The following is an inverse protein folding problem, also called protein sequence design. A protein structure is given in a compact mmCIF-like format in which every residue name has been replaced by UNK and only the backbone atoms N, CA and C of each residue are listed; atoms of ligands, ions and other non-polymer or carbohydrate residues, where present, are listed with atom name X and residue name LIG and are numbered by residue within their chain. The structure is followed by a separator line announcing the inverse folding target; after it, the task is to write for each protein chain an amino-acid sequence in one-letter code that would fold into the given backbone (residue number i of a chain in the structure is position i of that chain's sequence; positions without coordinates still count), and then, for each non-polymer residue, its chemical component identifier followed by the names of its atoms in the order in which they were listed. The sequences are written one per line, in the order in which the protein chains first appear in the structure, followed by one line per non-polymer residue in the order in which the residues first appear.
data_IF_938725638106
#
_entry.id   IF_938725638106
#
_cell.length_a   1.000
_cell.length_b   1.000
_cell.length_c   1.000
_cell.angle_alpha   90.00
_cell.angle_beta   90.00
_cell.angle_gamma   90.00
#
_symmetry.space_group_name_H-M   'P 1'
#
loop_
_entity.id
_entity.type
_entity.pdbx_description
1 polymer ?
#
# COMPACT_ATOMS: atom_id res chain seq x y z
N UNK A 1 14.32 -2.05 -1.49
CA UNK A 1 15.25 -2.67 -2.38
C UNK A 1 13.89 -3.71 -2.91
N UNK A 2 13.69 -3.95 -4.06
CA UNK A 2 12.65 -4.24 -4.98
C UNK A 2 12.97 -6.43 -4.62
N UNK A 3 14.36 -6.88 -3.81
CA UNK A 3 14.34 -8.27 -3.57
C UNK A 3 13.79 -8.43 -2.27
N UNK A 4 13.53 -7.53 -1.37
CA UNK A 4 13.02 -7.72 -0.07
C UNK A 4 11.42 -7.58 -0.12
N UNK A 5 11.08 -6.75 -1.11
CA UNK A 5 9.41 -6.69 -0.94
C UNK A 5 8.46 -7.82 -1.43
N UNK A 6 9.26 -8.32 -2.70
CA UNK A 6 8.50 -9.59 -3.89
C UNK A 6 8.33 -10.48 -2.69
N UNK A 7 9.06 -11.26 -2.03
CA UNK A 7 9.08 -12.50 -0.82
C UNK A 7 8.52 -12.55 -0.18
N UNK A 8 8.42 -11.12 0.60
CA UNK A 8 7.26 -11.03 1.89
C UNK A 8 5.75 -10.49 1.54
N UNK A 9 5.63 -9.98 0.43
CA UNK A 9 4.17 -9.74 -0.19
C UNK A 9 3.90 -11.72 -0.64
N UNK A 10 4.72 -12.08 -1.25
CA UNK A 10 4.50 -13.41 -1.68
C UNK A 10 4.59 -14.05 -0.24
N UNK A 11 4.80 -14.08 0.63
CA UNK A 11 4.13 -14.97 1.94
C UNK A 11 2.71 -14.59 2.75
N UNK A 12 2.78 -13.03 2.23
CA UNK A 12 1.43 -12.61 3.44
C UNK A 12 0.25 -12.42 2.92
N UNK A 13 0.19 -12.32 1.29
CA UNK A 13 -0.53 -11.85 0.26
C UNK A 13 -1.04 -12.75 -0.01
N UNK A 14 -2.73 -13.06 -0.85
CA UNK A 14 -3.38 -14.06 -1.58
C UNK A 14 -3.97 -13.06 -2.40
N UNK A 15 -4.56 -13.63 -3.55
CA UNK A 15 -5.35 -12.85 -4.39
C UNK A 15 -6.20 -11.77 -4.05
N UNK A 16 -6.91 -12.29 -3.34
CA UNK A 16 -8.46 -11.66 -2.46
C UNK A 16 -7.89 -10.14 -1.75
N UNK A 17 -6.16 -9.88 -1.26
CA UNK A 17 -5.64 -9.50 -0.20
C UNK A 17 -5.92 -7.77 -1.24
N UNK A 18 -6.07 -6.94 -0.05
CA UNK A 18 -5.81 -5.43 -0.53
C UNK A 18 -4.65 -4.86 -0.21
N UNK A 19 -3.38 -4.44 -0.76
CA UNK A 19 -2.26 -4.11 -0.82
C UNK A 19 -2.55 -2.31 -0.50
N UNK A 20 -2.25 -1.93 0.43
CA UNK A 20 -2.16 -0.21 0.64
C UNK A 20 -0.65 -0.01 0.83
N UNK A 21 -0.62 1.35 -0.10
CA UNK A 21 0.57 1.80 -0.17
C UNK A 21 0.61 3.14 -0.40
N UNK A 22 0.84 3.60 1.55
CA UNK A 22 1.08 4.66 1.81
C UNK A 22 2.36 5.46 0.82
N UNK A 23 1.51 6.60 0.30
CA UNK A 23 2.57 7.57 -0.75
C UNK A 23 1.75 8.87 -0.91
N UNK A 24 2.45 10.01 -0.66
CA UNK A 24 2.49 11.00 -0.90
C UNK A 24 1.72 11.69 -2.77
N UNK A 25 2.06 10.41 -3.18
CA UNK A 25 1.48 10.79 -4.82
C UNK A 25 0.57 10.19 -5.06
N UNK A 26 0.12 9.41 -3.99
CA UNK A 26 -1.26 8.04 -4.53
C UNK A 26 -2.44 9.03 -4.49
N UNK A 27 -3.47 8.56 -4.42
CA UNK A 27 -4.90 8.76 -4.57
C UNK A 27 -4.95 8.91 -2.89
N UNK A 28 -6.03 10.68 -2.94
CA UNK A 28 -6.26 10.71 -1.51
C UNK A 28 -7.42 9.85 -0.65
N UNK A 29 -6.87 9.40 0.38
CA UNK A 29 -7.50 8.50 1.06
C UNK A 29 -8.80 9.12 1.81
N UNK A 30 -9.87 9.03 1.22
CA UNK A 30 -11.20 9.45 2.04
C UNK A 30 -11.85 8.58 2.69
N UNK A 31 -12.89 9.21 3.56
CA UNK A 31 -14.13 8.71 4.41
C UNK A 31 -14.90 7.48 3.41
N UNK A 32 -14.81 7.90 1.76
CA UNK A 32 -15.35 6.92 1.16
C UNK A 32 -14.80 5.80 0.76
N UNK A 33 -13.54 6.07 0.73
CA UNK A 33 -12.52 5.00 0.23
C UNK A 33 -12.32 4.05 1.81
N UNK A 34 -12.22 4.73 2.94
CA UNK A 34 -12.41 4.12 4.09
C UNK A 34 -13.43 3.00 4.46
N UNK A 35 -14.93 2.98 4.09
CA UNK A 35 -15.78 2.67 4.14
C UNK A 35 -16.17 1.32 3.12
N UNK A 36 -15.82 1.52 1.86
CA UNK A 36 -15.33 0.70 1.44
C UNK A 36 -14.45 0.01 1.41
N UNK A 37 -13.12 0.31 2.09
CA UNK A 37 -11.93 -0.78 2.65
C UNK A 37 -12.84 -1.22 3.85
N UNK A 38 -13.73 -1.11 4.63
CA UNK A 38 -14.02 -1.68 5.91
C UNK A 38 -14.91 -3.00 5.45
N UNK A 39 -15.67 -3.25 4.70
CA UNK A 39 -16.03 -4.69 3.88
C UNK A 39 -14.85 -5.49 3.48
N UNK A 40 -13.16 -5.09 3.16
CA UNK A 40 -12.28 -6.28 2.70
C UNK A 40 -11.67 -7.38 4.27
N UNK A 41 -11.88 -7.90 3.90
CA UNK A 41 -11.64 -9.35 5.12
C UNK A 41 -9.76 -9.23 5.04
N UNK A 42 -8.95 -9.06 3.81
CA UNK A 42 -7.43 -9.03 4.35
C UNK A 42 -7.07 -7.75 3.53
N UNK A 43 -6.07 -7.00 4.21
CA UNK A 43 -5.59 -5.63 3.78
C UNK A 43 -4.50 -5.52 4.42
N UNK A 44 -3.45 -5.05 3.47
CA UNK A 44 -1.63 -5.39 3.75
C UNK A 44 -1.26 -3.79 3.66
N UNK A 45 -0.60 -3.54 4.44
CA UNK A 45 -0.15 -1.91 4.36
C UNK A 45 1.94 -2.21 4.08
N UNK A 46 1.66 -1.90 3.10
CA UNK A 46 3.08 -1.40 2.56
C UNK A 46 3.73 -0.19 2.93
N UNK A 47 4.38 -0.42 4.06
CA UNK A 47 4.88 1.09 5.00
C UNK A 47 6.44 1.26 4.05
N UNK A 48 6.64 2.30 2.85
CA UNK A 48 7.57 2.43 2.68
C UNK A 48 8.34 3.30 3.40
N UNK A 49 9.67 3.98 3.22
CA UNK A 49 10.94 4.83 3.87
C UNK A 49 11.49 5.45 2.74
N UNK A 50 12.33 6.40 3.70
CA UNK A 50 13.11 7.16 2.42
C UNK A 50 12.74 7.61 1.22
N UNK A 51 13.00 7.14 0.22
CA UNK A 51 12.18 8.11 -1.03
C UNK A 51 11.20 6.99 -1.53
N UNK A 52 10.64 5.94 -0.86
CA UNK A 52 9.66 5.18 -0.93
C UNK A 52 10.09 3.79 -1.28
N UNK A 53 8.75 3.24 -1.96
CA UNK A 53 8.83 1.58 -2.70
C UNK A 53 9.71 1.60 -4.13
N UNK A 54 10.22 0.56 -4.71
CA UNK A 54 10.89 0.89 -5.99
C UNK A 54 9.17 0.32 -7.00
N UNK A 55 8.97 1.42 -7.99
CA UNK A 55 7.30 1.06 -8.63
C UNK A 55 7.26 -0.63 -8.82
N UNK A 56 8.31 -1.18 -9.26
CA UNK A 56 8.28 -2.71 -9.70
C UNK A 56 7.44 -3.24 -8.92
N UNK A 57 7.57 -3.08 -7.52
CA UNK A 57 7.14 -3.72 -6.32
C UNK A 57 5.53 -3.75 -6.65
N UNK A 58 5.35 -2.41 -6.71
CA UNK A 58 3.79 -2.24 -6.75
C UNK A 58 3.18 -2.69 -8.05
N UNK A 59 3.62 -2.39 -9.15
CA UNK A 59 3.41 -3.02 -10.64
C UNK A 59 3.43 -4.31 -10.49
N UNK A 60 4.49 -5.27 -9.88
CA UNK A 60 4.31 -6.27 -9.78
C UNK A 60 3.03 -7.09 -8.88
N UNK A 61 2.67 -6.52 -8.17
CA UNK A 61 1.82 -6.90 -6.85
C UNK A 61 0.11 -6.86 -7.60
N UNK A 62 0.28 -5.80 -8.28
CA UNK A 62 -1.04 -5.55 -9.46
C UNK A 62 -1.19 -6.31 -9.75
N UNK A 63 -0.45 -7.21 -10.89
CA UNK A 63 -0.43 -8.29 -11.18
C UNK A 63 -1.33 -9.25 -10.64
N UNK A 64 -1.30 -9.82 -9.41
CA UNK A 64 -1.72 -11.08 -8.63
C UNK A 64 -2.85 -10.27 -7.69
N UNK A 65 -2.60 -9.16 -7.10
CA UNK A 65 -3.79 -8.74 -6.36
C UNK A 65 -4.01 -7.18 -6.62
N UNK A 66 -5.16 -6.77 -5.62
CA UNK A 66 -5.29 -5.61 -5.83
C UNK A 66 -4.65 -4.54 -5.09
N UNK A 67 -3.97 -3.60 -5.55
CA UNK A 67 -3.47 -2.75 -5.17
C UNK A 67 -3.45 -1.22 -4.87
N UNK A 68 -4.22 -0.37 -3.84
CA UNK A 68 -4.38 0.88 -3.87
C UNK A 68 -2.79 1.78 -3.39
N UNK A 69 -2.27 2.58 -3.81
CA UNK A 69 -1.90 3.81 -3.39
C UNK A 69 -2.34 5.02 -3.02
N UNK A 70 -1.91 5.58 -1.71
CA UNK A 70 -3.00 6.74 -1.26
C UNK A 70 -2.05 7.41 -0.50
N UNK A 71 -2.59 8.58 -0.78
CA UNK A 71 -2.22 10.05 0.03
C UNK A 71 -3.32 10.23 1.47
N UNK A 72 -3.13 10.25 2.46
CA UNK A 72 -3.39 10.52 4.02
C UNK A 72 -3.74 11.88 4.04
N UNK A 73 -3.05 13.16 3.25
CA UNK A 73 -2.82 14.79 2.86
C UNK A 73 -2.67 15.11 2.39
N UNK A 74 -2.38 16.72 2.36
CA UNK A 74 -1.38 17.17 1.55
C UNK A 74 -0.16 17.71 2.43
N UNK A 75 0.63 16.81 2.84
CA UNK A 75 2.04 16.61 3.49
C UNK A 75 2.76 15.66 3.08
N UNK A 76 4.27 15.83 3.08
CA UNK A 76 4.77 14.93 3.33
C UNK A 76 5.33 14.19 4.72
N UNK A 77 5.52 12.79 5.03
CA UNK A 77 6.28 12.28 6.09
C UNK A 77 7.02 11.67 5.76
N UNK A 78 8.33 10.91 6.81
CA UNK A 78 9.50 10.23 6.68
C UNK A 78 8.53 8.72 6.31
N UNK A 79 7.87 8.31 6.53
CA UNK A 79 7.70 6.28 6.32
C UNK A 79 6.09 6.56 5.99
N UNK A 80 5.55 5.65 5.54
CA UNK A 80 4.10 5.14 5.66
C UNK A 80 3.49 4.94 6.88
N UNK A 81 4.77 4.50 8.19
CA UNK A 81 3.93 3.78 9.27
C UNK A 81 2.92 4.92 10.06
N UNK A 82 3.10 5.91 10.24
CA UNK A 82 2.03 6.84 10.40
C UNK A 82 0.74 7.13 9.68
N UNK A 83 0.75 6.90 8.54
CA UNK A 83 -0.33 6.70 7.55
C UNK A 83 -1.14 5.42 7.83
N UNK A 84 -0.56 4.66 8.18
CA UNK A 84 -1.27 3.16 8.28
C UNK A 84 -1.78 3.37 9.67
N UNK A 85 -2.08 3.90 10.57
CA UNK A 85 -2.60 3.96 11.96
C UNK A 85 -3.66 4.83 11.98
#
# INVERSE_FOLDING_TARGET
KAPVWGPALDEICSPESLLVVPSPAGRLFNQSVAQRWSAEEHRVFACGRYEGIDQRVVDDAATRMRVEEVSIGDYVLPGGESAAV
#
